data_IF_923663015057
#
_entry.id   IF_923663015057
#
_cell.length_a   1.000
_cell.length_b   1.000
_cell.length_c   1.000
_cell.angle_alpha   90.00
_cell.angle_beta   90.00
_cell.angle_gamma   90.00
#
_symmetry.space_group_name_H-M   'P 1'
#
loop_
_entity.id
_entity.type
_entity.pdbx_description
1 polymer ?
#
# COMPACT_ATOMS: atom_id res chain seq x y z
N UNK A 1 -14.26 -44.85 -7.60
CA UNK A 1 -14.40 -43.73 -8.73
C UNK A 1 -14.76 -44.21 -10.25
N UNK A 2 -16.62 -45.14 -10.12
CA UNK A 2 -16.99 -45.43 -11.21
C UNK A 2 -18.09 -45.00 -11.42
N UNK A 3 -18.91 -44.59 -10.08
CA UNK A 3 -20.16 -44.18 -10.20
C UNK A 3 -20.15 -42.93 -10.61
N UNK A 4 -18.94 -41.98 -10.32
CA UNK A 4 -18.80 -40.59 -10.96
C UNK A 4 -18.83 -40.07 -12.04
N UNK A 5 -18.21 -41.50 -13.19
CA UNK A 5 -18.03 -41.44 -14.62
C UNK A 5 -19.51 -41.58 -15.32
N UNK A 6 -20.28 -42.36 -14.73
CA UNK A 6 -21.27 -42.53 -15.22
C UNK A 6 -22.06 -41.52 -15.21
N UNK A 7 -22.28 -40.59 -14.07
CA UNK A 7 -22.96 -39.16 -14.22
C UNK A 7 -22.90 -38.33 -14.80
N UNK A 8 -21.66 -38.28 -15.42
CA UNK A 8 -21.25 -37.09 -16.60
C UNK A 8 -21.29 -37.55 -18.04
N UNK A 9 -21.75 -38.40 -18.43
CA UNK A 9 -22.25 -38.92 -19.66
C UNK A 9 -23.67 -39.05 -19.58
N UNK A 10 -24.59 -38.56 -18.82
CA UNK A 10 -25.49 -38.80 -19.64
C UNK A 10 -26.56 -37.39 -18.93
N UNK A 11 -25.75 -36.36 -19.87
CA UNK A 11 -26.39 -35.38 -20.25
C UNK A 11 -26.61 -34.93 -21.89
N UNK A 12 -27.51 -35.95 -22.11
CA UNK A 12 -27.37 -35.83 -23.49
C UNK A 12 -28.50 -34.64 -24.18
N UNK A 13 -27.63 -34.01 -25.11
CA UNK A 13 -28.30 -33.48 -26.48
C UNK A 13 -29.94 -33.41 -26.15
N UNK A 14 -30.23 -31.60 -25.74
CA UNK A 14 -31.92 -31.47 -26.17
C UNK A 14 -31.35 -30.20 -26.98
N UNK A 15 -31.40 -30.95 -28.72
CA UNK A 15 -31.69 -30.06 -29.84
C UNK A 15 -32.92 -29.26 -29.48
N UNK A 16 -32.78 -27.72 -29.87
CA UNK A 16 -33.80 -27.14 -30.28
C UNK A 16 -33.69 -26.26 -31.84
N UNK A 17 -34.67 -25.92 -31.92
CA UNK A 17 -34.35 -26.00 -33.71
C UNK A 17 -33.68 -24.33 -34.09
N UNK A 18 -32.76 -24.89 -35.07
CA UNK A 18 -32.14 -23.14 -35.72
C UNK A 18 -33.01 -22.95 -36.89
N UNK A 19 -33.57 -21.49 -36.89
CA UNK A 19 -34.25 -20.64 -37.70
C UNK A 19 -33.38 -19.71 -37.72
N UNK A 20 -33.41 -19.03 -39.12
CA UNK A 20 -31.89 -18.03 -39.39
C UNK A 20 -33.15 -16.71 -39.15
N UNK A 21 -32.09 -15.97 -39.06
CA UNK A 21 -31.53 -14.26 -39.07
C UNK A 21 -32.84 -13.42 -39.54
N UNK A 22 -32.93 -12.78 -38.48
CA UNK A 22 -33.11 -11.54 -38.77
C UNK A 22 -32.37 -10.40 -37.47
N UNK A 23 -31.65 -9.00 -38.19
CA UNK A 23 -30.94 -8.43 -38.00
C UNK A 23 -31.75 -7.08 -37.62
N UNK A 24 -31.95 -6.58 -36.50
CA UNK A 24 -32.61 -5.20 -35.46
C UNK A 24 -32.24 -5.49 -34.35
N UNK A 25 -31.78 -4.35 -33.18
CA UNK A 25 -31.60 -3.25 -33.00
C UNK A 25 -30.92 -2.78 -32.02
N UNK A 26 -30.58 -1.87 -32.08
CA UNK A 26 -29.84 -1.31 -30.73
C UNK A 26 -30.93 -1.27 -29.45
N UNK A 27 -30.97 -1.05 -28.42
CA UNK A 27 -31.03 -0.38 -27.18
C UNK A 27 -31.23 -0.83 -26.17
N UNK A 28 -30.11 -1.13 -25.27
CA UNK A 28 -30.43 -0.79 -23.67
C UNK A 28 -28.71 -0.96 -23.40
N UNK A 29 -27.94 -0.12 -23.72
CA UNK A 29 -26.19 0.43 -22.49
C UNK A 29 -26.96 0.72 -21.28
N UNK A 30 -27.70 -0.53 -20.81
CA UNK A 30 -27.06 -0.69 -18.99
C UNK A 30 -25.68 -0.16 -18.87
N UNK A 31 -25.10 0.85 -18.94
CA UNK A 31 -24.08 1.45 -18.61
C UNK A 31 -24.02 1.02 -17.28
N UNK A 32 -23.25 -0.50 -16.73
CA UNK A 32 -22.38 -0.62 -15.88
C UNK A 32 -21.30 0.34 -15.56
N UNK A 33 -21.51 1.53 -14.81
CA UNK A 33 -20.71 2.31 -14.66
C UNK A 33 -19.89 1.63 -13.55
N UNK A 34 -19.06 0.66 -14.23
CA UNK A 34 -17.67 0.23 -13.59
C UNK A 34 -17.57 1.35 -13.36
N UNK A 35 -16.94 1.48 -11.88
CA UNK A 35 -16.39 2.79 -11.21
C UNK A 35 -15.10 2.82 -12.04
N UNK A 36 -15.01 3.54 -12.98
CA UNK A 36 -13.82 3.76 -13.38
C UNK A 36 -12.54 3.80 -12.36
N UNK A 37 -11.88 3.30 -11.45
CA UNK A 37 -10.89 2.34 -10.60
C UNK A 37 -10.19 4.02 -11.28
N UNK A 38 -9.94 5.39 -10.96
CA UNK A 38 -9.51 6.49 -10.89
C UNK A 38 -8.49 6.28 -10.31
N UNK A 39 -7.15 5.76 -11.13
CA UNK A 39 -6.18 5.28 -10.32
C UNK A 39 -5.63 6.74 -9.79
N UNK A 40 -6.02 7.18 -8.75
CA UNK A 40 -5.32 8.49 -8.26
C UNK A 40 -3.99 7.34 -7.54
N UNK A 41 -3.12 7.49 -7.93
CA UNK A 41 -1.68 6.79 -7.32
C UNK A 41 -1.19 7.43 -6.20
N UNK A 42 -1.29 6.53 -5.42
CA UNK A 42 -0.74 6.96 -3.92
C UNK A 42 0.53 7.66 -3.64
N UNK A 43 0.78 8.20 -4.38
CA UNK A 43 2.50 8.99 -4.47
C UNK A 43 2.59 9.34 -3.10
N UNK A 44 2.11 10.04 -2.08
CA UNK A 44 2.01 10.34 -1.14
C UNK A 44 2.30 9.14 -0.05
N UNK A 45 1.33 7.94 0.29
CA UNK A 45 1.23 6.76 0.87
C UNK A 45 2.93 6.26 0.40
N UNK A 46 3.27 6.21 -0.93
CA UNK A 46 4.29 5.63 -1.22
C UNK A 46 5.82 5.80 -0.55
N UNK A 47 5.50 7.36 -1.14
CA UNK A 47 6.36 8.61 -0.47
C UNK A 47 6.58 7.90 1.13
N UNK A 48 5.75 7.76 1.97
CA UNK A 48 5.89 7.61 3.43
C UNK A 48 7.00 6.31 3.97
N UNK A 49 6.24 5.50 2.50
CA UNK A 49 6.94 4.13 3.24
C UNK A 49 8.00 3.98 2.65
N UNK A 50 8.68 4.67 1.22
CA UNK A 50 10.00 4.62 1.10
C UNK A 50 10.91 5.38 2.29
N UNK A 51 10.21 6.71 2.79
CA UNK A 51 10.99 7.44 3.47
C UNK A 51 11.45 6.62 4.73
N UNK A 52 10.38 5.39 5.28
CA UNK A 52 10.35 4.20 6.34
C UNK A 52 11.23 3.59 6.21
N UNK A 53 11.62 2.83 5.08
CA UNK A 53 12.78 1.99 4.30
C UNK A 53 13.80 2.39 4.46
N UNK A 54 13.79 3.60 4.09
CA UNK A 54 14.90 4.68 3.82
C UNK A 54 15.54 4.99 5.45
N UNK A 55 14.79 5.05 6.11
CA UNK A 55 15.13 5.23 7.51
C UNK A 55 15.60 4.14 8.42
N UNK A 56 15.19 3.03 8.29
CA UNK A 56 15.56 1.85 8.70
C UNK A 56 17.02 1.42 8.33
N UNK A 57 17.25 1.92 6.60
CA UNK A 57 18.02 1.23 6.47
C UNK A 57 19.26 2.55 6.75
N UNK A 58 19.27 3.50 7.58
CA UNK A 58 19.73 4.50 8.17
C UNK A 58 20.14 4.40 9.59
N UNK A 59 19.48 3.52 10.06
CA UNK A 59 19.86 3.24 11.55
C UNK A 59 20.87 3.31 12.35
N UNK A 60 22.28 2.81 11.72
CA UNK A 60 23.63 3.33 11.55
C UNK A 60 23.95 4.35 12.06
N UNK A 61 23.31 5.90 11.50
CA UNK A 61 23.19 7.20 12.02
C UNK A 61 22.09 7.65 12.26
N UNK A 62 21.80 7.75 13.66
CA UNK A 62 20.60 8.26 14.35
C UNK A 62 19.95 9.64 13.95
N UNK A 63 21.31 10.42 14.19
CA UNK A 63 21.38 11.62 13.47
C UNK A 63 20.69 11.61 11.95
N UNK A 64 20.78 11.26 10.96
CA UNK A 64 20.33 10.94 9.50
C UNK A 64 18.54 10.04 9.84
N UNK A 65 18.71 9.24 10.44
CA UNK A 65 17.86 7.65 10.51
C UNK A 65 16.18 9.30 10.94
N UNK A 66 16.51 9.96 11.95
CA UNK A 66 15.46 10.64 12.42
C UNK A 66 14.77 11.83 11.66
N UNK A 67 15.84 12.31 11.34
CA UNK A 67 15.39 13.83 9.93
C UNK A 67 14.59 13.01 8.74
N UNK A 68 15.04 11.68 7.98
CA UNK A 68 14.24 11.02 7.36
C UNK A 68 12.82 10.57 7.33
N UNK A 69 13.04 10.12 8.93
CA UNK A 69 11.93 9.65 9.74
C UNK A 69 10.47 10.65 9.94
N UNK A 70 10.95 11.87 10.18
CA UNK A 70 10.07 13.03 10.35
C UNK A 70 9.75 12.78 9.25
N UNK A 71 10.46 13.50 7.78
CA UNK A 71 9.63 13.49 6.35
C UNK A 71 8.53 12.35 6.09
N UNK A 72 9.05 11.30 6.64
CA UNK A 72 8.03 9.86 6.45
C UNK A 72 6.56 9.84 7.21
N UNK A 73 6.78 10.48 8.23
CA UNK A 73 5.72 11.27 9.35
C UNK A 73 4.83 12.00 8.41
N UNK A 74 5.68 13.40 8.25
CA UNK A 74 4.89 14.51 7.66
C UNK A 74 4.06 13.94 6.00
N UNK A 75 5.07 12.83 5.22
CA UNK A 75 4.34 12.29 4.20
C UNK A 75 3.17 11.85 3.86
N UNK A 76 3.47 11.00 5.66
CA UNK A 76 2.65 10.27 5.63
C UNK A 76 0.63 10.92 6.19
N UNK A 77 1.20 11.85 6.85
CA UNK A 77 0.21 12.72 7.16
C UNK A 77 -0.74 13.27 5.97
N UNK A 78 0.03 14.23 4.91
CA UNK A 78 -0.41 14.17 3.76
C UNK A 78 -1.18 13.24 2.87
N UNK A 79 -1.05 12.25 2.72
CA UNK A 79 -1.64 10.85 2.51
C UNK A 79 -2.87 10.37 3.07
N UNK A 80 -2.95 10.49 4.43
CA UNK A 80 -4.48 11.08 4.90
C UNK A 80 -5.66 11.42 3.95
N UNK A 81 -5.14 12.83 3.35
CA UNK A 81 -6.59 13.55 2.32
C UNK A 81 -6.78 12.70 1.50
N UNK A 82 -5.61 11.62 0.55
CA UNK A 82 -6.36 11.04 -0.29
C UNK A 82 -6.66 9.47 -0.30
N UNK A 83 -7.47 9.51 -1.65
CA UNK A 83 -8.24 7.94 -1.37
C UNK A 83 -7.94 6.68 -0.57
N UNK A 84 -6.06 6.95 -1.20
CA UNK A 84 -6.09 5.30 -0.76
C UNK A 84 -5.44 5.57 0.74
N UNK A 85 -6.29 5.20 1.87
CA UNK A 85 -6.49 5.36 2.65
C UNK A 85 -5.19 4.83 3.68
N UNK A 86 -5.39 3.66 3.17
CA UNK A 86 -4.46 2.48 4.16
C UNK A 86 -2.86 2.45 4.08
N UNK A 87 -2.34 2.30 2.71
CA UNK A 87 -1.19 2.95 2.45
C UNK A 87 -0.70 4.18 3.28
N UNK A 88 -1.39 5.22 3.15
CA UNK A 88 -0.66 6.46 4.16
C UNK A 88 -0.73 6.42 5.40
N UNK A 89 -1.67 5.84 6.11
CA UNK A 89 -1.79 4.86 7.45
C UNK A 89 -0.76 3.99 7.65
N UNK A 90 -1.02 2.95 6.72
CA UNK A 90 0.44 2.18 7.32
C UNK A 90 2.14 2.96 7.36
N UNK A 91 2.22 3.26 6.13
CA UNK A 91 3.49 4.44 6.20
C UNK A 91 3.65 5.42 7.33
N UNK A 92 2.78 5.88 7.74
CA UNK A 92 2.51 7.19 8.62
C UNK A 92 2.72 5.96 10.20
N UNK A 93 2.07 5.19 10.30
CA UNK A 93 1.96 4.47 11.60
C UNK A 93 3.94 4.19 11.97
N UNK A 94 4.34 3.51 10.87
CA UNK A 94 5.81 2.77 10.95
C UNK A 94 6.81 4.08 10.75
N UNK A 95 6.49 5.08 10.01
CA UNK A 95 7.26 6.70 10.30
C UNK A 95 7.52 6.95 11.83
N UNK A 96 6.05 6.74 12.38
CA UNK A 96 6.02 7.34 13.81
C UNK A 96 6.91 6.62 14.51
N UNK A 97 6.58 5.21 14.54
CA UNK A 97 7.62 4.36 15.48
C UNK A 97 8.93 4.28 15.53
N UNK A 98 9.29 4.29 14.20
CA UNK A 98 10.57 4.63 13.46
C UNK A 98 11.53 5.75 14.15
N UNK A 99 10.58 6.66 14.26
CA UNK A 99 10.87 8.43 14.74
C UNK A 99 10.87 8.46 15.90
N UNK A 100 10.49 7.79 16.74
CA UNK A 100 10.46 7.49 18.43
C UNK A 100 11.46 6.32 18.20
N UNK A 101 12.15 5.52 18.11
CA UNK A 101 13.17 4.61 18.32
C UNK A 101 14.39 5.26 17.95
N UNK A 102 14.44 6.30 16.51
CA UNK A 102 15.93 6.70 15.87
C UNK A 102 15.82 7.81 17.15
N UNK A 103 15.12 8.50 17.85
CA UNK A 103 14.59 9.63 18.20
C UNK A 103 15.51 9.42 19.57
N UNK A 104 15.01 8.43 20.13
CA UNK A 104 15.45 7.51 21.65
C UNK A 104 17.27 7.18 21.70
N UNK A 105 17.44 6.78 20.45
CA UNK A 105 18.78 6.16 20.07
C UNK A 105 19.78 7.28 19.80
N UNK A 106 19.29 8.57 19.20
CA UNK A 106 19.72 9.60 18.84
C UNK A 106 20.17 10.45 20.51
N UNK A 107 18.92 10.16 21.26
CA UNK A 107 19.15 10.91 22.90
C UNK A 107 20.02 10.53 23.56
N UNK A 108 19.84 9.06 23.56
CA UNK A 108 21.16 7.86 23.84
C UNK A 108 22.80 7.87 23.41
N UNK A 109 22.75 8.11 22.29
CA UNK A 109 23.85 9.15 21.64
C UNK A 109 24.70 10.48 21.95
N UNK A 110 23.63 11.11 22.31
CA UNK A 110 24.05 12.24 22.65
C UNK A 110 24.51 12.31 24.08
N UNK A 111 23.53 11.95 25.01
CA UNK A 111 23.89 11.91 26.70
C UNK A 111 24.95 10.70 26.71
N UNK A 112 26.08 9.72 25.80
CA UNK A 112 27.04 8.49 26.19
C UNK A 112 27.91 8.75 24.69
N UNK A 113 27.52 9.80 23.97
CA UNK A 113 28.79 10.30 22.68
C UNK A 113 29.57 11.83 22.85
N UNK A 114 28.75 12.27 24.09
CA UNK A 114 29.75 13.25 24.30
C UNK A 114 31.22 12.75 25.03
N UNK A 115 32.20 13.64 23.92
CA UNK A 115 33.62 12.84 25.13
C UNK A 115 33.96 13.36 25.97
N UNK A 116 33.82 13.34 27.21
CA UNK A 116 34.25 13.19 28.56
C UNK A 116 35.24 14.20 28.47
N UNK A 117 36.51 14.29 27.23
CA UNK A 117 37.51 15.43 26.75
C UNK A 117 36.81 16.71 26.27
N UNK A 118 35.44 17.19 26.30
CA UNK A 118 35.49 18.23 25.98
C UNK A 118 34.31 19.39 26.89
N UNK A 119 34.73 18.51 28.00
CA UNK A 119 34.20 19.69 29.05
C UNK A 119 34.77 20.44 30.15
N UNK A 120 36.08 20.53 29.60
CA UNK A 120 37.38 21.24 30.11
C UNK A 120 38.25 21.81 29.57
N UNK A 121 37.51 23.57 29.00
CA UNK A 121 37.93 24.14 28.03
C UNK A 121 37.54 25.77 27.92
#
# INVERSE_FOLDING_TARGET
MLIMLTTFTNVSYASFPVTETQQTEITESVAVEVPAYREDNPIWGILSLTCTLLSLMLLLNPLAATIISLLGVIFGAIGFNKKLKGLAITGFILSLIIFLAAGFLTFLFLIYGEDPTKLGG
#
